data_IF_981038368052
#
_entry.id   IF_981038368052
#
_cell.length_a   1.000
_cell.length_b   1.000
_cell.length_c   1.000
_cell.angle_alpha   90.00
_cell.angle_beta   90.00
_cell.angle_gamma   90.00
#
_symmetry.space_group_name_H-M   'P 1'
#
loop_
_entity.id
_entity.type
_entity.pdbx_description
1 polymer ?
#
# COMPACT_ATOMS: atom_id res chain seq x y z
N UNK A 1 -10.33 -32.99 -30.88
CA UNK A 1 -10.77 -32.25 -30.31
C UNK A 1 -10.71 -31.84 -28.86
N UNK A 2 -9.83 -31.14 -28.15
CA UNK A 2 -9.08 -29.54 -28.53
C UNK A 2 -7.66 -29.69 -28.14
N UNK A 3 -7.16 -29.10 -28.77
CA UNK A 3 -5.76 -28.81 -28.51
C UNK A 3 -5.18 -28.70 -27.18
N UNK A 4 -3.94 -29.48 -26.90
CA UNK A 4 -3.50 -29.19 -26.17
C UNK A 4 -2.28 -28.10 -26.19
N UNK A 5 -2.91 -26.81 -26.04
CA UNK A 5 -1.91 -25.88 -26.35
C UNK A 5 -0.88 -26.01 -25.38
N UNK A 6 -0.20 -26.70 -26.01
CA UNK A 6 1.53 -26.20 -25.80
C UNK A 6 1.77 -25.09 -25.66
N UNK A 7 1.72 -24.64 -24.42
CA UNK A 7 2.37 -23.22 -23.98
C UNK A 7 4.16 -23.33 -24.84
N UNK A 8 4.07 -23.11 -25.81
CA UNK A 8 5.31 -23.04 -26.68
C UNK A 8 5.95 -22.04 -25.56
N UNK A 9 6.98 -22.95 -24.25
CA UNK A 9 7.89 -22.13 -23.79
C UNK A 9 9.22 -22.52 -25.00
N UNK A 10 8.97 -20.70 -25.11
CA UNK A 10 9.94 -19.62 -26.23
C UNK A 10 11.38 -20.37 -25.70
N UNK A 11 11.96 -20.90 -26.74
CA UNK A 11 13.10 -21.32 -25.99
C UNK A 11 14.42 -20.59 -25.90
N UNK A 12 13.81 -19.12 -26.02
CA UNK A 12 14.93 -17.88 -25.62
C UNK A 12 14.77 -17.57 -24.06
N UNK A 13 13.56 -17.91 -23.28
CA UNK A 13 12.92 -17.92 -22.16
C UNK A 13 14.47 -18.81 -21.54
N UNK A 14 14.98 -18.25 -20.86
CA UNK A 14 16.38 -18.46 -19.82
C UNK A 14 15.46 -19.05 -18.87
N UNK A 15 14.87 -20.69 -18.20
CA UNK A 15 14.37 -20.93 -17.04
C UNK A 15 15.24 -19.97 -15.70
N UNK A 16 14.37 -19.15 -14.94
CA UNK A 16 15.07 -18.42 -14.22
C UNK A 16 15.63 -19.51 -12.81
N UNK A 17 16.79 -19.19 -12.56
CA UNK A 17 17.75 -20.04 -11.40
C UNK A 17 16.89 -19.76 -10.68
N UNK A 18 17.64 -21.20 -9.23
CA UNK A 18 16.67 -20.85 -8.04
C UNK A 18 17.15 -19.43 -7.28
N UNK A 19 18.69 -19.07 -7.30
CA UNK A 19 19.11 -17.61 -7.19
C UNK A 19 17.74 -16.47 -7.41
N UNK A 20 17.70 -16.37 -8.67
CA UNK A 20 16.69 -15.28 -9.14
C UNK A 20 15.28 -15.60 -8.75
N UNK A 21 14.78 -16.24 -8.76
CA UNK A 21 13.28 -16.86 -8.03
C UNK A 21 13.41 -16.60 -6.49
N UNK A 22 14.17 -16.93 -5.81
CA UNK A 22 14.29 -16.41 -4.51
C UNK A 22 14.46 -15.06 -4.21
N UNK A 23 15.36 -14.07 -5.32
CA UNK A 23 15.46 -12.48 -5.04
C UNK A 23 14.26 -12.14 -5.80
N UNK A 24 13.46 -12.24 -6.89
CA UNK A 24 12.44 -12.13 -7.43
C UNK A 24 11.16 -12.26 -5.93
N UNK A 25 10.99 -13.75 -5.25
CA UNK A 25 10.24 -13.68 -4.10
C UNK A 25 9.91 -12.70 -3.08
N UNK A 26 11.35 -12.16 -2.54
CA UNK A 26 12.14 -11.29 -1.56
C UNK A 26 11.42 -10.09 -2.09
N UNK A 27 11.90 -9.67 -2.98
CA UNK A 27 11.16 -8.09 -3.66
C UNK A 27 9.57 -8.21 -3.43
N UNK A 28 8.84 -8.94 -4.17
CA UNK A 28 7.47 -9.11 -4.09
C UNK A 28 6.64 -9.07 -2.67
N UNK A 29 7.42 -9.74 -1.78
CA UNK A 29 7.42 -10.03 -0.03
C UNK A 29 7.63 -8.34 0.38
N UNK A 30 8.44 -7.29 -0.29
CA UNK A 30 8.87 -6.43 0.14
C UNK A 30 8.03 -5.11 -0.18
N UNK A 31 7.23 -5.72 -1.00
CA UNK A 31 6.33 -4.99 -1.67
C UNK A 31 5.64 -4.76 -1.12
N UNK A 32 4.94 -5.97 -1.24
CA UNK A 32 3.38 -6.35 -0.48
C UNK A 32 3.22 -5.92 0.86
N UNK A 33 4.32 -6.06 1.92
CA UNK A 33 4.57 -5.25 3.18
C UNK A 33 4.65 -3.77 3.41
N UNK A 34 5.12 -3.09 1.91
CA UNK A 34 4.90 -1.66 1.78
C UNK A 34 3.69 -1.06 1.63
N UNK A 35 2.73 -2.17 0.50
CA UNK A 35 1.42 -1.59 0.49
C UNK A 35 0.44 -2.17 1.53
N UNK A 36 0.55 -3.14 2.56
CA UNK A 36 -0.31 -3.20 3.68
C UNK A 36 0.10 -2.11 4.77
N UNK A 37 1.28 -1.65 5.07
CA UNK A 37 1.57 -0.61 5.35
C UNK A 37 1.13 0.73 4.90
N UNK A 38 0.83 1.23 3.87
CA UNK A 38 0.07 2.20 3.39
C UNK A 38 -1.10 2.10 3.51
N UNK A 39 -1.72 1.04 2.65
CA UNK A 39 -2.88 0.79 3.11
C UNK A 39 -3.71 0.50 4.63
N UNK A 40 -2.82 0.10 5.99
CA UNK A 40 -3.56 0.40 7.00
C UNK A 40 -3.72 1.88 7.76
N UNK A 41 -2.22 2.63 7.00
CA UNK A 41 -2.38 4.30 7.51
C UNK A 41 -3.41 5.22 6.74
N UNK A 42 -3.49 4.61 5.26
CA UNK A 42 -5.19 5.53 4.73
C UNK A 42 -6.36 5.00 5.31
N UNK A 43 -6.45 3.47 5.48
CA UNK A 43 -8.01 2.89 6.45
C UNK A 43 -7.58 3.65 7.80
N UNK A 44 -6.47 4.66 8.37
CA UNK A 44 -6.72 5.25 9.78
C UNK A 44 -7.23 6.97 9.01
N UNK A 45 -6.25 7.45 7.82
CA UNK A 45 -6.39 8.44 7.06
C UNK A 45 -8.16 9.09 7.08
N UNK A 46 -8.45 7.98 6.43
CA UNK A 46 -10.14 8.25 5.79
C UNK A 46 -11.31 8.36 6.82
N UNK A 47 -11.30 7.95 7.81
CA UNK A 47 -12.66 8.55 8.66
C UNK A 47 -12.04 9.42 9.47
N UNK A 48 -10.87 9.86 9.68
CA UNK A 48 -10.56 10.83 10.53
C UNK A 48 -10.44 12.45 9.50
N UNK A 49 -10.33 11.85 8.50
CA UNK A 49 -10.54 12.87 7.68
C UNK A 49 -12.56 13.10 7.55
N UNK A 50 -12.79 12.46 7.18
CA UNK A 50 -14.27 12.15 7.14
C UNK A 50 -14.96 13.09 8.85
N UNK A 51 -14.71 12.80 10.01
CA UNK A 51 -14.79 13.06 11.20
C UNK A 51 -14.70 14.49 11.04
N UNK A 52 -13.57 15.10 10.66
CA UNK A 52 -13.16 15.98 10.86
C UNK A 52 -14.14 17.15 9.40
N UNK A 53 -14.20 16.63 8.48
CA UNK A 53 -15.27 17.27 7.19
C UNK A 53 -16.58 17.61 8.48
N UNK A 54 -17.27 16.21 8.95
CA UNK A 54 -18.41 16.35 9.60
C UNK A 54 -18.39 17.42 10.66
N UNK A 55 -17.10 17.52 11.27
CA UNK A 55 -17.57 18.57 12.73
C UNK A 55 -17.06 19.99 12.38
N UNK A 56 -16.75 20.19 10.87
CA UNK A 56 -16.67 21.25 10.14
C UNK A 56 -18.13 21.65 10.06
N UNK A 57 -18.47 21.33 8.97
CA UNK A 57 -20.30 21.16 8.30
C UNK A 57 -21.30 21.04 9.18
N UNK A 58 -21.38 19.54 9.38
CA UNK A 58 -23.01 19.51 10.28
C UNK A 58 -22.47 19.26 11.95
N UNK A 59 -21.52 18.94 12.28
CA UNK A 59 -21.03 19.14 13.61
C UNK A 59 -21.00 20.24 14.78
N UNK A 60 -21.23 21.82 13.92
CA UNK A 60 -20.94 22.93 14.40
C UNK A 60 -19.63 23.31 15.11
N UNK A 61 -18.62 22.32 14.96
CA UNK A 61 -17.30 22.95 15.36
C UNK A 61 -16.35 22.86 14.62
N UNK A 62 -15.80 23.72 14.14
CA UNK A 62 -14.66 24.41 13.39
C UNK A 62 -13.30 24.13 14.12
N UNK A 63 -12.79 24.42 14.40
CA UNK A 63 -11.68 24.16 15.94
C UNK A 63 -11.21 22.55 15.76
N UNK A 64 -12.36 22.27 16.48
CA UNK A 64 -12.32 20.24 16.67
C UNK A 64 -12.19 19.60 14.90
N UNK A 65 -12.99 20.30 13.98
CA UNK A 65 -12.71 19.39 12.65
C UNK A 65 -11.36 19.68 11.80
N UNK A 66 -10.61 21.24 12.39
CA UNK A 66 -9.13 21.49 11.98
C UNK A 66 -8.53 20.53 12.20
N UNK A 67 -8.47 20.91 13.35
CA UNK A 67 -7.72 19.14 14.72
C UNK A 67 -7.21 17.99 13.88
N UNK A 68 -8.58 17.99 13.87
CA UNK A 68 -9.20 16.44 13.28
C UNK A 68 -8.77 16.40 11.71
N UNK A 69 -8.03 17.37 10.99
CA UNK A 69 -8.01 17.29 9.65
C UNK A 69 -6.49 17.29 9.72
N UNK A 70 -5.98 17.89 10.58
CA UNK A 70 -4.49 18.17 11.01
C UNK A 70 -3.65 16.90 11.31
N UNK A 71 -4.50 15.79 12.49
CA UNK A 71 -4.40 14.34 12.45
C UNK A 71 -4.59 14.08 11.41
N UNK A 72 -5.48 14.27 10.51
CA UNK A 72 -5.67 12.98 9.47
C UNK A 72 -4.48 13.09 8.46
N UNK A 73 -4.34 14.07 8.07
CA UNK A 73 -2.89 14.79 7.30
C UNK A 73 -1.72 14.10 7.81
N UNK A 74 -1.46 14.58 9.13
CA UNK A 74 -0.24 14.20 9.63
C UNK A 74 0.14 12.25 9.62
N UNK A 75 -1.10 11.82 9.90
CA UNK A 75 -1.20 9.81 9.73
C UNK A 75 -1.01 9.56 8.80
N UNK A 76 -1.17 10.30 7.43
CA UNK A 76 -1.07 9.69 6.46
C UNK A 76 0.55 9.85 6.10
N UNK A 77 0.93 11.09 6.33
CA UNK A 77 2.84 11.46 6.08
C UNK A 77 3.33 10.59 6.94
N UNK A 78 2.90 10.31 8.42
CA UNK A 78 3.34 9.56 8.95
C UNK A 78 3.39 7.89 8.11
N UNK A 79 2.59 7.38 7.37
CA UNK A 79 1.57 5.94 7.00
C UNK A 79 3.31 5.65 6.00
N UNK A 80 3.71 6.87 5.44
CA UNK A 80 4.06 7.22 3.81
C UNK A 80 5.25 7.47 4.39
N UNK A 81 6.13 7.99 5.57
CA UNK A 81 7.54 8.06 5.90
C UNK A 81 7.93 7.07 6.67
N UNK A 82 6.98 6.36 7.45
CA UNK A 82 7.13 5.20 8.21
C UNK A 82 7.20 3.60 7.61
N UNK A 83 7.37 3.90 6.08
CA UNK A 83 7.11 3.02 5.24
C UNK A 83 8.18 1.81 5.38
N UNK A 84 8.62 0.71 6.22
CA UNK A 84 9.85 0.18 6.25
C UNK A 84 10.53 0.49 5.04
N UNK A 85 11.73 0.95 4.43
CA UNK A 85 12.42 0.35 3.39
C UNK A 85 13.23 -0.85 3.80
N UNK A 86 12.54 -2.21 3.58
CA UNK A 86 13.02 -3.32 4.20
C UNK A 86 14.51 -3.75 3.81
N UNK A 87 15.41 -3.09 4.71
CA UNK A 87 16.91 -3.56 4.92
C UNK A 87 17.56 -3.86 3.90
N UNK A 88 18.43 -3.11 3.59
CA UNK A 88 19.47 -2.96 2.58
C UNK A 88 20.37 -3.88 2.93
#
# INVERSE_FOLDING_TARGET
MSEAQLVSVDPAIEEPTPAQLDAEYTEHTKTYNGFLHLTKWFLIHVPLLLLGLYAMTLGGSMAGGVVLMVIAVAALIYGILSTPASAH
#
